data_IF_341569174792
#
_entry.id   IF_341569174792
#
_cell.length_a   1.000
_cell.length_b   1.000
_cell.length_c   1.000
_cell.angle_alpha   90.00
_cell.angle_beta   90.00
_cell.angle_gamma   90.00
#
_symmetry.space_group_name_H-M   'P 1'
#
loop_
_entity.id
_entity.type
_entity.pdbx_description
1 polymer ?
#
# COMPACT_ATOMS: atom_id res chain seq x y z
N UNK A 1 23.04 -6.06 14.48
CA UNK A 1 21.83 -5.79 13.63
C UNK A 1 20.50 -5.05 13.93
N UNK A 2 19.96 -4.22 13.51
CA UNK A 2 19.01 -3.44 13.97
C UNK A 2 17.66 -3.53 14.19
N UNK A 3 17.04 -4.04 15.76
CA UNK A 3 16.32 -4.48 16.20
C UNK A 3 14.93 -4.18 16.00
N UNK A 4 14.84 -2.74 15.23
CA UNK A 4 13.73 -2.34 14.95
C UNK A 4 13.23 -2.96 13.28
N UNK A 5 14.24 -3.15 12.85
CA UNK A 5 14.19 -3.89 11.28
C UNK A 5 13.48 -4.97 11.61
N UNK A 6 14.25 -6.19 12.05
CA UNK A 6 14.08 -7.15 12.63
C UNK A 6 12.59 -7.07 13.07
N UNK A 7 11.96 -6.28 13.71
CA UNK A 7 10.36 -6.50 14.39
C UNK A 7 9.37 -6.12 13.27
N UNK A 8 9.87 -4.90 12.13
CA UNK A 8 9.18 -4.84 11.02
C UNK A 8 9.17 -5.73 10.48
N UNK A 9 10.12 -6.88 10.07
CA UNK A 9 10.20 -7.72 8.89
C UNK A 9 9.04 -8.84 9.47
N UNK A 10 9.02 -9.14 10.98
CA UNK A 10 8.50 -10.01 11.55
C UNK A 10 6.89 -9.86 11.35
N UNK A 11 6.60 -8.50 11.73
CA UNK A 11 5.35 -7.58 11.05
C UNK A 11 4.74 -7.99 10.04
N UNK A 12 5.29 -7.67 9.28
CA UNK A 12 5.27 -8.19 7.18
C UNK A 12 4.86 -9.12 7.13
N UNK A 13 5.72 -10.24 7.74
CA UNK A 13 5.81 -12.05 7.57
C UNK A 13 4.18 -12.25 8.32
N UNK A 14 3.89 -11.66 9.00
CA UNK A 14 2.61 -12.36 9.97
C UNK A 14 1.62 -11.69 9.82
N UNK A 15 1.46 -10.79 8.98
CA UNK A 15 0.66 -10.15 8.21
C UNK A 15 0.49 -10.64 6.63
N UNK A 16 1.74 -10.98 5.89
CA UNK A 16 1.02 -11.61 4.62
C UNK A 16 0.69 -12.85 5.17
N UNK A 17 0.94 -13.86 5.72
CA UNK A 17 1.01 -14.90 6.32
C UNK A 17 -0.65 -15.28 6.47
N UNK A 18 -1.19 -14.20 7.15
CA UNK A 18 -2.45 -14.09 7.55
C UNK A 18 -3.95 -13.54 6.12
N UNK A 19 -3.11 -12.81 5.14
CA UNK A 19 -3.91 -12.45 4.35
C UNK A 19 -3.60 -13.72 3.36
N UNK A 20 -2.61 -14.59 3.31
CA UNK A 20 -2.73 -15.50 2.66
C UNK A 20 -3.27 -16.70 2.93
N UNK A 21 -3.94 -16.82 4.29
CA UNK A 21 -4.92 -17.56 5.08
C UNK A 21 -6.80 -17.18 4.57
N UNK A 22 -6.77 -15.93 4.45
CA UNK A 22 -7.91 -15.53 4.11
C UNK A 22 -8.47 -16.13 2.56
N UNK A 23 -7.15 -15.19 1.97
CA UNK A 23 -7.27 -15.56 0.38
C UNK A 23 -7.46 -17.08 0.13
N UNK A 24 -7.39 -18.26 0.97
CA UNK A 24 -6.96 -19.32 0.38
C UNK A 24 -8.37 -19.87 1.05
N UNK A 25 -9.14 -19.70 2.27
CA UNK A 25 -10.14 -19.95 2.82
C UNK A 25 -11.81 -18.98 2.56
N UNK A 26 -10.86 -18.24 1.87
CA UNK A 26 -12.37 -16.97 1.66
C UNK A 26 -13.21 -17.75 0.24
N UNK A 27 -14.37 -17.96 -0.41
CA UNK A 27 -15.03 -18.43 -1.62
C UNK A 27 -15.36 -17.04 -1.92
N UNK A 28 -15.36 -16.09 -1.45
CA UNK A 28 -16.04 -14.79 -1.98
C UNK A 28 -15.39 -14.20 -3.23
N UNK A 29 -15.45 -13.68 -3.95
CA UNK A 29 -14.27 -13.11 -4.88
C UNK A 29 -14.22 -12.18 -4.70
N UNK A 30 -15.18 -10.82 -4.09
CA UNK A 30 -14.74 -9.62 -3.51
C UNK A 30 -13.90 -9.90 -2.68
N UNK A 31 -13.52 -10.44 -1.98
CA UNK A 31 -12.83 -10.47 -0.74
C UNK A 31 -11.63 -10.98 -1.14
N UNK A 32 -11.05 -11.58 -2.15
CA UNK A 32 -10.42 -12.40 -2.86
C UNK A 32 -9.47 -11.05 -3.76
N UNK A 33 -10.61 -10.23 -4.30
CA UNK A 33 -9.56 -8.94 -5.16
C UNK A 33 -9.63 -7.98 -4.40
N UNK A 34 -10.01 -7.76 -3.26
CA UNK A 34 -9.64 -6.79 -1.92
C UNK A 34 -7.90 -7.06 -1.24
N UNK A 35 -8.13 -8.71 -1.11
CA UNK A 35 -7.00 -9.36 -0.22
C UNK A 35 -5.79 -9.10 -1.04
N UNK A 36 -5.77 -9.28 -2.60
CA UNK A 36 -4.52 -9.62 -3.52
C UNK A 36 -3.83 -8.55 -3.44
N UNK A 37 -4.21 -7.40 -3.83
CA UNK A 37 -2.89 -5.81 -3.23
C UNK A 37 -2.88 -6.20 -2.28
N UNK A 38 -3.40 -5.96 -1.05
CA UNK A 38 -2.57 -6.12 0.48
C UNK A 38 -1.41 -6.87 0.40
N UNK A 39 -1.97 -8.44 -0.15
CA UNK A 39 -0.74 -9.73 0.21
C UNK A 39 0.07 -9.14 -0.64
N UNK A 40 0.10 -8.10 -1.66
CA UNK A 40 1.81 -8.12 -2.75
C UNK A 40 2.43 -6.76 -1.90
N UNK A 41 1.31 -5.58 -1.23
CA UNK A 41 2.04 -4.88 -0.13
C UNK A 41 2.78 -5.69 0.87
N UNK A 42 2.50 -6.72 1.40
CA UNK A 42 2.77 -7.14 2.26
C UNK A 42 4.44 -7.99 2.10
N UNK A 43 4.20 -8.70 0.87
CA UNK A 43 5.49 -9.30 0.33
C UNK A 43 6.55 -8.42 -0.02
N UNK A 44 6.14 -7.54 -0.60
CA UNK A 44 7.01 -6.24 -0.86
C UNK A 44 7.75 -5.51 0.23
N UNK A 45 7.05 -5.35 1.30
CA UNK A 45 7.44 -4.65 2.18
C UNK A 45 8.70 -5.63 3.28
N UNK A 46 8.06 -7.33 3.28
CA UNK A 46 9.04 -7.94 3.47
C UNK A 46 10.12 -8.44 2.81
N UNK A 47 10.38 -8.48 1.54
CA UNK A 47 11.42 -8.36 0.64
C UNK A 47 12.12 -7.39 0.93
N UNK A 48 11.44 -6.33 0.83
CA UNK A 48 12.53 -4.97 1.36
C UNK A 48 13.14 -4.62 2.15
N UNK A 49 12.81 -5.41 3.34
CA UNK A 49 13.10 -5.23 4.76
C UNK A 49 14.29 -6.12 4.74
N UNK A 50 14.44 -7.41 4.26
CA UNK A 50 15.35 -8.22 3.89
C UNK A 50 16.37 -8.04 3.22
N UNK A 51 15.76 -6.75 2.09
CA UNK A 51 17.02 -6.46 1.28
C UNK A 51 17.97 -5.70 1.99
N UNK A 52 17.38 -4.48 3.02
CA UNK A 52 17.93 -3.99 4.05
C UNK A 52 18.77 -4.56 5.31
N UNK A 53 18.53 -5.49 5.34
CA UNK A 53 19.07 -6.43 6.41
C UNK A 53 21.00 -6.78 6.04
N UNK A 54 20.72 -6.91 4.36
CA UNK A 54 21.42 -7.68 3.76
C UNK A 54 22.41 -6.14 3.43
N UNK A 55 22.22 -5.04 3.68
CA UNK A 55 22.62 -3.94 3.10
C UNK A 55 22.71 -3.74 1.42
N UNK A 56 22.06 -4.25 0.69
CA UNK A 56 21.40 -4.27 -0.59
C UNK A 56 20.55 -2.83 -0.49
N UNK A 57 20.76 -1.88 -0.02
CA UNK A 57 20.28 -0.53 -0.24
C UNK A 57 19.63 -0.01 -1.60
N UNK A 58 20.49 -0.56 -2.91
CA UNK A 58 19.76 0.05 -4.36
C UNK A 58 19.12 -0.88 -4.47
N UNK A 59 18.45 -2.23 -4.09
CA UNK A 59 17.56 -3.41 -4.33
C UNK A 59 16.39 -2.68 -3.75
N UNK A 60 16.63 -2.15 -2.00
CA UNK A 60 15.88 -1.90 -1.25
C UNK A 60 15.00 -0.50 -1.45
N UNK A 61 15.46 0.51 -2.54
CA UNK A 61 14.86 1.63 -3.14
C UNK A 61 14.05 1.30 -4.12
N UNK A 62 14.58 0.28 -4.54
CA UNK A 62 13.54 -0.55 -6.13
C UNK A 62 12.20 -0.52 -5.37
N UNK A 63 12.31 -1.97 -4.53
CA UNK A 63 10.99 -2.38 -3.83
C UNK A 63 10.35 -0.89 -3.29
N UNK A 64 11.44 -0.59 -2.46
CA UNK A 64 10.36 0.60 -2.08
C UNK A 64 9.19 1.85 -2.93
N UNK A 65 9.81 2.03 -4.22
CA UNK A 65 9.16 2.68 -5.19
C UNK A 65 8.37 1.87 -5.34
N UNK A 66 8.17 0.42 -5.94
CA UNK A 66 7.03 -0.39 -6.56
C UNK A 66 6.26 -0.19 -5.16
N UNK A 67 6.93 -0.37 -3.84
CA UNK A 67 5.28 -0.79 -3.04
C UNK A 67 4.19 0.28 -2.20
N UNK A 68 5.04 1.54 -2.63
CA UNK A 68 4.15 2.98 -3.02
C UNK A 68 3.33 3.38 -4.05
N UNK A 69 4.22 2.90 -5.71
CA UNK A 69 3.30 2.93 -6.79
C UNK A 69 2.22 2.02 -6.63
N UNK A 70 2.28 0.33 -6.11
CA UNK A 70 1.19 -0.22 -5.79
C UNK A 70 0.32 -0.12 -5.02
N UNK A 71 0.58 0.91 -3.64
CA UNK A 71 -0.27 1.33 -2.72
C UNK A 71 -1.21 2.28 -3.42
N UNK A 72 -1.00 3.13 -4.24
CA UNK A 72 -1.57 3.97 -5.31
C UNK A 72 -2.45 4.05 -6.24
N UNK A 73 -2.42 2.32 -6.69
CA UNK A 73 -3.02 2.28 -7.97
C UNK A 73 -3.93 1.42 -7.10
N UNK A 74 -3.82 0.79 -5.92
CA UNK A 74 -4.54 -0.08 -5.28
C UNK A 74 -5.74 0.97 -4.83
N UNK A 75 -5.44 2.13 -3.98
CA UNK A 75 -6.44 3.32 -3.06
C UNK A 75 -7.01 3.96 -3.97
N UNK A 76 -6.51 4.15 -5.38
CA UNK A 76 -7.58 5.19 -6.01
C UNK A 76 -8.46 4.24 -6.78
N UNK A 77 -7.81 2.71 -7.13
CA UNK A 77 -8.99 2.04 -7.94
C UNK A 77 -10.21 1.15 -6.69
N UNK A 78 -9.41 1.11 -5.35
CA UNK A 78 -10.59 1.17 -4.49
C UNK A 78 -11.73 2.09 -3.79
N UNK A 79 -11.11 3.05 -4.26
CA UNK A 79 -11.98 4.78 -4.67
C UNK A 79 -12.90 4.65 -5.62
N UNK A 80 -12.47 4.49 -6.51
CA UNK A 80 -13.80 4.55 -7.53
C UNK A 80 -14.42 3.40 -7.98
N UNK A 81 -14.15 2.15 -7.26
CA UNK A 81 -15.07 1.43 -7.49
C UNK A 81 -16.06 1.33 -6.00
N UNK A 82 -15.70 2.09 -4.72
CA UNK A 82 -16.48 2.68 -3.64
C UNK A 82 -17.58 3.46 -4.22
N UNK A 83 -17.26 4.57 -5.14
CA UNK A 83 -17.97 5.34 -5.46
C UNK A 83 -19.08 4.93 -6.07
N UNK A 84 -18.63 3.89 -7.50
CA UNK A 84 -19.35 3.62 -8.44
C UNK A 84 -20.28 2.75 -7.40
N UNK A 85 -20.44 2.02 -6.60
CA UNK A 85 -21.53 1.30 -5.69
C UNK A 85 -21.65 2.57 -4.81
N UNK A 86 -21.46 3.37 -4.14
CA UNK A 86 -22.35 4.41 -3.45
C UNK A 86 -23.12 4.81 -4.46
N UNK A 87 -22.78 5.22 -5.94
CA UNK A 87 -23.77 5.99 -6.70
C UNK A 87 -24.85 5.12 -7.07
N UNK A 88 -24.47 3.69 -7.30
CA UNK A 88 -25.57 2.95 -7.81
C UNK A 88 -26.66 3.05 -6.91
N UNK A 89 -26.34 2.99 -5.16
CA UNK A 89 -26.76 2.26 -4.07
C UNK A 89 -27.23 3.84 -3.73
N UNK A 90 -27.77 5.14 -4.52
CA UNK A 90 -27.98 6.58 -4.32
C UNK A 90 -27.82 6.78 -2.46
N UNK A 91 -26.43 6.09 -2.20
CA UNK A 91 -25.99 6.10 -0.81
C UNK A 91 -25.16 7.64 -0.68
N UNK A 92 -25.66 8.79 -0.83
CA UNK A 92 -25.00 10.03 -0.49
C UNK A 92 -23.85 10.41 0.93
N UNK A 93 -24.58 9.26 1.28
CA UNK A 93 -23.19 9.75 3.03
C UNK A 93 -21.91 8.91 2.56
N UNK A 94 -21.99 7.72 1.67
CA UNK A 94 -20.76 7.21 1.50
C UNK A 94 -19.93 8.09 0.36
N UNK A 95 -20.50 8.82 -0.47
CA UNK A 95 -20.06 9.68 -1.67
C UNK A 95 -19.57 10.91 -0.59
N UNK A 96 -19.84 11.54 0.05
CA UNK A 96 -18.96 12.47 1.23
C UNK A 96 -17.64 12.06 1.91
N UNK A 97 -18.04 10.68 2.35
CA UNK A 97 -16.99 10.03 2.85
C UNK A 97 -15.40 9.69 1.87
N UNK A 98 -15.86 9.56 0.92
CA UNK A 98 -15.07 9.02 -0.29
C UNK A 98 -14.65 10.16 -1.01
N UNK A 99 -15.01 11.38 -1.25
CA UNK A 99 -14.49 12.60 -1.27
C UNK A 99 -13.29 12.73 -0.20
N UNK A 100 -13.91 12.92 0.82
CA UNK A 100 -12.97 12.89 2.04
C UNK A 100 -11.86 11.92 1.72
N UNK A 101 -11.78 11.21 1.46
CA UNK A 101 -11.07 9.82 1.19
C UNK A 101 -9.76 10.46 -0.23
N UNK A 102 -10.86 10.78 -1.10
CA UNK A 102 -9.78 11.21 -2.05
C UNK A 102 -8.84 12.48 -1.88
N UNK A 103 -9.64 13.50 -1.04
CA UNK A 103 -8.75 14.51 -0.71
C UNK A 103 -7.25 14.30 0.21
N UNK A 104 -7.25 13.28 0.85
CA UNK A 104 -7.06 12.53 1.73
C UNK A 104 -5.64 11.46 0.91
N UNK A 105 -5.82 10.96 -0.24
CA UNK A 105 -5.24 10.37 -1.16
C UNK A 105 -4.02 10.79 -1.73
N UNK A 106 -4.98 12.57 -2.52
CA UNK A 106 -4.21 13.17 -3.16
C UNK A 106 -3.17 14.31 -2.52
N UNK A 107 -3.52 14.08 -0.96
CA UNK A 107 -2.72 15.01 -0.16
C UNK A 107 -1.50 14.48 0.59
N UNK A 108 -1.46 12.68 0.23
CA UNK A 108 -0.17 11.95 0.99
C UNK A 108 0.53 11.80 -0.49
N UNK A 109 -0.19 11.71 -1.86
CA UNK A 109 0.90 11.46 -3.14
C UNK A 109 1.39 13.04 -3.54
N UNK A 110 1.00 13.91 -3.52
CA UNK A 110 1.45 15.60 -3.35
C UNK A 110 2.37 15.44 -2.23
N UNK A 111 2.42 15.51 -1.21
CA UNK A 111 3.55 15.55 -0.22
C UNK A 111 4.51 14.35 -0.07
N UNK A 112 4.41 13.48 -0.67
CA UNK A 112 5.06 12.50 -1.16
C UNK A 112 6.28 12.64 -2.41
N UNK A 113 5.18 13.39 -3.32
CA UNK A 113 5.99 14.19 -4.68
C UNK A 113 6.84 14.95 -4.31
N UNK A 114 6.59 16.05 -2.87
CA UNK A 114 7.40 17.67 -2.94
C UNK A 114 8.79 16.69 -2.21
N UNK A 115 8.57 15.85 -1.53
CA UNK A 115 9.77 15.18 -0.84
C UNK A 115 10.34 14.69 -1.23
N UNK A 116 10.22 13.89 -2.77
CA UNK A 116 11.35 13.49 -3.46
C UNK A 116 11.74 14.92 -4.72
N UNK A 117 11.17 15.60 -5.10
CA UNK A 117 11.72 17.22 -5.25
C UNK A 117 13.01 17.74 -4.79
N UNK A 118 12.41 17.70 -3.34
CA UNK A 118 13.25 18.44 -2.70
C UNK A 118 14.77 17.26 -2.50
N UNK A 119 14.71 16.55 -2.39
CA UNK A 119 16.07 15.42 -2.42
C UNK A 119 17.01 15.52 -3.48
N UNK A 120 16.34 15.75 -4.37
CA UNK A 120 16.63 15.85 -5.67
C UNK A 120 17.53 17.40 -5.87
N UNK A 121 16.91 18.67 -5.34
CA UNK A 121 18.05 19.90 -5.28
C UNK A 121 18.79 19.90 -4.39
N UNK A 122 18.91 18.86 -3.35
CA UNK A 122 19.98 18.96 -2.18
C UNK A 122 21.53 18.25 -2.37
N UNK A 123 21.04 17.47 -4.01
CA UNK A 123 22.42 16.82 -4.46
C UNK A 123 22.95 17.80 -5.51
N UNK A 124 22.15 18.97 -5.96
CA UNK A 124 23.20 19.77 -6.74
C UNK A 124 23.82 20.73 -6.49
#
# INVERSE_FOLDING_TARGET
MNIGFVKKTIIALIVSIFLGYILITTKDLLTRIVVIPFLMFGITLFIRNICLIFKKNKIAKTFSIINVISFFIYYFGFLVYWDYIAIINKDYMSIIFSLLAWFGGIFVAYRRYLRLRNVDKTKK
#
